data_IF_240892430103
#
_entry.id   IF_240892430103
#
_cell.length_a   1.000
_cell.length_b   1.000
_cell.length_c   1.000
_cell.angle_alpha   90.00
_cell.angle_beta   90.00
_cell.angle_gamma   90.00
#
_symmetry.space_group_name_H-M   'P 1'
#
loop_
_entity.id
_entity.type
_entity.pdbx_description
1 polymer ?
#
# COMPACT_ATOMS: atom_id res chain seq x y z
N UNK A 1 17.74 -7.76 -15.79
CA UNK A 1 16.57 -6.99 -15.15
C UNK A 1 16.31 -6.07 -16.17
N UNK A 2 15.24 -6.39 -16.33
CA UNK A 2 14.44 -5.23 -17.31
C UNK A 2 13.41 -4.71 -16.18
N UNK A 3 13.61 -2.72 -15.97
CA UNK A 3 13.54 -1.88 -15.50
C UNK A 3 11.91 -2.21 -16.40
N UNK A 4 10.73 -2.14 -16.10
CA UNK A 4 9.66 -1.34 -16.61
C UNK A 4 9.68 -0.10 -16.69
N UNK A 5 9.35 0.66 -18.37
CA UNK A 5 9.11 1.83 -17.91
C UNK A 5 8.02 2.55 -17.57
N UNK A 6 8.12 3.18 -16.56
CA UNK A 6 6.95 4.22 -16.17
C UNK A 6 5.55 4.37 -16.57
N UNK A 7 4.95 3.37 -17.04
CA UNK A 7 3.59 3.12 -17.13
C UNK A 7 2.80 3.44 -15.88
N UNK A 8 1.81 4.34 -15.66
CA UNK A 8 0.64 4.15 -14.75
C UNK A 8 0.61 2.99 -14.03
N UNK A 9 0.96 2.37 -12.77
CA UNK A 9 0.34 1.47 -11.91
C UNK A 9 -0.90 0.77 -12.01
N UNK A 10 -1.22 -0.30 -12.47
CA UNK A 10 -2.54 -0.66 -13.28
C UNK A 10 -3.29 -1.03 -11.72
N UNK A 11 -3.48 -0.49 -10.96
CA UNK A 11 -4.56 -0.23 -9.71
C UNK A 11 -5.84 -1.56 -9.75
N UNK A 12 -6.57 -1.19 -10.61
CA UNK A 12 -7.43 -2.27 -11.18
C UNK A 12 -6.85 -3.39 -11.09
N UNK A 13 -6.00 -3.80 -11.40
CA UNK A 13 -6.00 -5.21 -11.59
C UNK A 13 -5.90 -5.62 -10.37
N UNK A 14 -4.66 -4.61 -9.02
CA UNK A 14 -4.84 -5.40 -7.83
C UNK A 14 -5.96 -5.23 -7.66
N UNK A 15 -7.07 -4.48 -7.38
CA UNK A 15 -8.08 -4.19 -6.52
C UNK A 15 -9.00 -5.49 -6.97
N UNK A 16 -9.12 -6.17 -8.49
CA UNK A 16 -9.72 -7.02 -8.70
C UNK A 16 -9.38 -7.90 -8.22
N UNK A 17 -8.15 -8.25 -7.35
CA UNK A 17 -7.53 -9.64 -6.99
C UNK A 17 -7.73 -9.68 -5.34
N UNK A 18 -8.26 -8.54 -4.85
CA UNK A 18 -8.32 -8.17 -3.31
C UNK A 18 -9.93 -8.77 -3.16
N UNK A 19 -9.81 -9.29 -1.75
CA UNK A 19 -11.10 -9.44 -1.09
C UNK A 19 -11.20 -8.69 -0.04
N UNK A 20 -10.00 -8.10 0.37
CA UNK A 20 -10.33 -6.55 0.78
C UNK A 20 -10.42 -5.26 0.17
N UNK A 21 -9.64 -4.39 0.57
CA UNK A 21 -9.90 -3.00 -0.11
C UNK A 21 -8.58 -2.30 -0.48
N UNK A 22 -8.61 -1.88 -1.39
CA UNK A 22 -7.82 -0.85 -2.35
C UNK A 22 -8.32 0.65 -1.79
N UNK A 23 -7.28 1.66 -1.60
CA UNK A 23 -7.54 3.20 -1.36
C UNK A 23 -6.35 3.70 -1.85
N UNK A 24 -6.79 4.48 -3.19
CA UNK A 24 -5.77 5.22 -3.68
C UNK A 24 -5.68 6.82 -3.72
N UNK A 25 -5.41 7.28 -3.94
CA UNK A 25 -4.81 8.85 -4.30
C UNK A 25 -5.90 9.33 -4.57
N UNK A 26 -7.01 10.28 -4.26
CA UNK A 26 -8.46 10.61 -4.96
C UNK A 26 -9.85 9.95 -4.65
N UNK A 27 -9.26 8.83 -3.73
CA UNK A 27 -10.41 8.17 -2.68
C UNK A 27 -10.81 9.35 -1.67
N UNK A 28 -11.74 9.75 -1.14
CA UNK A 28 -12.25 10.62 0.08
C UNK A 28 -11.62 9.87 1.31
N UNK A 29 -11.44 8.44 1.38
CA UNK A 29 -10.69 7.96 2.61
C UNK A 29 -9.25 8.39 2.76
N UNK A 30 -8.52 8.53 1.41
CA UNK A 30 -7.17 8.49 1.13
C UNK A 30 -5.99 9.07 2.05
N UNK A 31 -6.75 10.60 2.63
CA UNK A 31 -5.95 11.01 3.99
C UNK A 31 -5.91 10.39 5.45
N UNK A 32 -7.57 10.03 5.19
CA UNK A 32 -7.33 9.34 6.78
C UNK A 32 -6.31 8.13 6.87
N UNK A 33 -6.45 6.89 5.58
CA UNK A 33 -6.12 5.83 5.79
C UNK A 33 -4.68 5.94 5.44
N UNK A 34 -4.06 6.84 4.95
CA UNK A 34 -2.20 6.99 4.72
C UNK A 34 -2.00 7.39 6.37
N UNK A 35 -2.67 8.18 7.08
CA UNK A 35 -2.05 8.49 8.40
C UNK A 35 -1.52 7.42 9.54
N UNK A 36 -0.32 7.69 10.22
CA UNK A 36 0.30 6.73 11.37
C UNK A 36 0.18 7.51 13.00
N UNK A 37 0.20 6.68 13.45
CA UNK A 37 0.44 7.41 15.05
C UNK A 37 1.06 8.36 15.37
N UNK A 38 2.38 8.60 14.90
CA UNK A 38 2.96 9.17 14.40
C UNK A 38 3.04 10.39 13.44
N UNK A 39 2.41 11.30 13.28
CA UNK A 39 1.94 12.42 12.63
C UNK A 39 3.25 13.20 11.62
N UNK A 40 4.37 13.00 12.20
CA UNK A 40 5.20 13.63 11.39
C UNK A 40 5.51 12.57 10.53
N UNK A 41 5.07 11.39 10.24
CA UNK A 41 5.28 10.46 8.75
C UNK A 41 4.14 10.88 7.82
N UNK A 42 3.08 11.53 8.47
CA UNK A 42 1.99 11.59 7.18
C UNK A 42 2.25 12.57 5.78
N UNK A 43 3.53 12.99 5.92
CA UNK A 43 3.93 13.51 4.51
C UNK A 43 4.46 12.68 3.94
N UNK A 44 4.53 11.38 4.14
CA UNK A 44 4.68 9.65 3.21
C UNK A 44 3.40 9.96 2.47
N UNK A 45 3.47 10.36 0.87
CA UNK A 45 2.05 9.85 0.45
C UNK A 45 2.27 8.64 -0.50
N UNK A 46 2.03 7.50 0.06
CA UNK A 46 1.88 6.11 -0.63
C UNK A 46 0.81 5.89 -1.97
N UNK A 47 1.71 5.42 -2.98
CA UNK A 47 0.45 5.48 -4.33
C UNK A 47 -0.42 4.80 -3.65
N UNK A 48 -0.47 3.89 -2.74
CA UNK A 48 -1.89 3.10 -2.65
C UNK A 48 -1.97 2.40 -1.41
N UNK A 49 -2.74 2.10 -0.28
CA UNK A 49 -3.22 1.35 0.60
C UNK A 49 -4.20 0.16 0.40
N UNK A 50 -3.41 -1.08 0.71
CA UNK A 50 -4.08 -2.14 0.62
C UNK A 50 -4.57 -2.64 1.79
N UNK A 51 -5.99 -2.86 2.09
CA UNK A 51 -6.32 -3.36 3.78
C UNK A 51 -6.97 -4.84 3.20
N UNK A 52 -5.93 -5.61 3.09
CA UNK A 52 -5.77 -6.97 3.40
C UNK A 52 -6.61 -7.89 4.38
N UNK A 53 -7.46 -8.72 3.88
CA UNK A 53 -8.32 -9.89 4.20
C UNK A 53 -8.10 -11.24 4.64
N UNK A 54 -7.32 -11.00 4.07
CA UNK A 54 -6.81 -12.72 3.74
C UNK A 54 -5.28 -12.74 3.58
N UNK A 55 -4.89 -13.67 3.44
CA UNK A 55 -3.10 -14.45 3.28
C UNK A 55 -3.32 -14.17 1.58
N UNK A 56 -4.10 -14.91 0.61
CA UNK A 56 -4.06 -14.37 -0.78
C UNK A 56 -3.98 -12.73 -1.27
N UNK A 57 -4.38 -11.96 -0.12
CA UNK A 57 -4.34 -10.73 -0.24
C UNK A 57 -3.24 -10.00 -0.68
N UNK A 58 -2.30 -10.48 0.82
CA UNK A 58 -1.17 -10.34 1.19
C UNK A 58 0.11 -10.43 -0.14
N UNK A 59 -0.29 -12.01 -0.10
CA UNK A 59 0.37 -12.60 -1.45
C UNK A 59 0.44 -11.78 -2.76
N UNK A 60 -1.24 -11.65 -3.15
CA UNK A 60 -0.90 -10.57 -4.34
C UNK A 60 -0.25 -8.87 -4.50
N UNK A 61 -0.51 -8.64 -3.45
CA UNK A 61 0.06 -7.16 -2.95
C UNK A 61 1.60 -7.39 -3.15
N UNK A 62 2.30 -8.58 -2.85
CA UNK A 62 3.71 -8.50 -2.27
C UNK A 62 4.40 -8.87 -4.11
N UNK A 63 3.28 -9.83 -4.90
CA UNK A 63 3.82 -9.97 -6.39
C UNK A 63 3.37 -9.09 -7.16
N UNK A 64 2.39 -7.81 -6.76
CA UNK A 64 2.09 -6.77 -7.64
C UNK A 64 3.23 -5.65 -7.43
N UNK A 65 4.11 -5.79 -5.99
CA UNK A 65 4.83 -4.64 -5.96
C UNK A 65 5.96 -4.97 -6.31
N UNK A 66 6.17 -6.40 -6.40
CA UNK A 66 7.57 -7.03 -7.35
C UNK A 66 7.54 -6.71 -8.50
N UNK A 67 6.09 -6.96 -9.35
CA UNK A 67 6.05 -6.88 -10.79
C UNK A 67 5.96 -5.33 -11.18
N UNK A 68 5.94 -4.65 -10.29
CA UNK A 68 5.77 -3.01 -10.66
C UNK A 68 6.86 -2.15 -10.14
N UNK A 69 7.81 -2.66 -9.51
CA UNK A 69 8.81 -2.22 -8.74
C UNK A 69 8.58 -1.01 -7.65
N UNK A 70 7.15 -1.20 -7.08
CA UNK A 70 6.67 -0.70 -6.05
C UNK A 70 7.29 -1.01 -4.39
N UNK A 71 7.95 0.18 -3.67
CA UNK A 71 8.30 -0.13 -2.78
C UNK A 71 7.51 -0.40 -1.61
N UNK A 72 7.55 -1.99 -0.80
CA UNK A 72 6.43 -2.11 0.03
C UNK A 72 6.71 -1.81 1.14
N UNK A 73 5.31 -1.65 2.04
CA UNK A 73 5.55 -1.38 3.71
C UNK A 73 4.62 -2.19 4.39
N UNK A 74 4.71 -2.85 5.32
CA UNK A 74 3.49 -3.56 5.99
C UNK A 74 3.31 -3.08 7.35
N UNK A 75 2.32 -2.85 7.45
CA UNK A 75 1.37 -1.89 8.42
C UNK A 75 0.46 -3.30 9.11
N UNK A 76 0.31 -2.58 10.41
CA UNK A 76 -0.41 -3.60 11.36
C UNK A 76 -1.23 -2.18 12.21
N UNK A 77 -0.60 -2.28 13.31
CA UNK A 77 -1.38 -1.48 14.09
C UNK A 77 -0.62 0.30 13.75
N UNK A 78 0.79 -0.17 13.23
CA UNK A 78 1.35 1.44 12.35
C UNK A 78 1.77 2.47 13.92
N UNK A 79 2.30 1.63 14.76
CA UNK A 79 3.29 2.33 15.93
C UNK A 79 4.57 1.93 16.16
N UNK A 80 5.08 2.27 14.31
CA UNK A 80 6.45 2.20 14.27
C UNK A 80 7.29 3.36 13.97
N UNK A 81 7.88 3.34 15.61
CA UNK A 81 8.67 4.33 15.63
C UNK A 81 9.15 5.24 14.95
N UNK A 82 10.51 4.55 14.06
CA UNK A 82 10.97 4.89 12.82
C UNK A 82 10.07 4.82 11.83
N UNK A 83 8.94 4.62 11.31
CA UNK A 83 8.06 4.86 10.29
C UNK A 83 8.08 3.71 9.70
N UNK A 84 8.35 2.42 9.72
CA UNK A 84 8.86 1.27 9.04
C UNK A 84 6.91 1.03 8.48
N UNK A 85 6.02 1.64 8.88
CA UNK A 85 4.68 1.32 8.81
C UNK A 85 3.63 1.61 7.43
N UNK A 86 4.98 2.85 6.57
CA UNK A 86 4.62 3.77 5.31
C UNK A 86 5.91 3.75 4.28
N UNK A 87 5.59 4.09 3.29
CA UNK A 87 6.26 3.93 1.91
C UNK A 87 5.79 4.75 0.89
N UNK A 88 6.31 5.08 0.22
CA UNK A 88 5.90 6.23 -0.78
C UNK A 88 5.16 5.03 -2.42
N UNK A 89 5.42 3.94 -2.11
CA UNK A 89 5.05 2.66 -2.61
C UNK A 89 3.22 2.23 -1.98
N UNK A 90 3.64 0.83 -2.14
CA UNK A 90 2.30 0.23 -1.52
C UNK A 90 2.41 -0.11 -0.08
N UNK A 91 1.29 0.12 0.40
CA UNK A 91 1.36 0.23 2.25
C UNK A 91 0.21 -1.10 2.06
N UNK A 92 1.09 -2.34 2.83
CA UNK A 92 -0.26 -4.04 2.83
C UNK A 92 -0.51 -3.46 4.23
N UNK A 93 -1.59 -3.64 4.36
CA UNK A 93 -2.09 -3.44 5.67
C UNK A 93 -3.07 -4.83 5.99
N UNK A 94 -2.21 -5.11 7.14
CA UNK A 94 -3.13 -6.70 7.85
C UNK A 94 -4.05 -6.32 9.30
N UNK A 95 -4.70 -4.76 9.39
CA UNK A 95 -4.76 -4.36 10.75
C UNK A 95 -6.83 -5.01 10.34
N UNK A 96 -7.51 -5.59 9.95
CA UNK A 96 -8.67 -5.84 9.16
C UNK A 96 -8.74 -7.25 9.49
#
# INVERSE_FOLDING_TARGET
MLAQAAGATPWKTLQGRLSGRLVLPGDGTYETAKQLQLAQFDVIHPQAIAYCTSEADVAACIRFAQDWGLAPAVRSGGHSQAGYSTTPGLVIDVSK
#
